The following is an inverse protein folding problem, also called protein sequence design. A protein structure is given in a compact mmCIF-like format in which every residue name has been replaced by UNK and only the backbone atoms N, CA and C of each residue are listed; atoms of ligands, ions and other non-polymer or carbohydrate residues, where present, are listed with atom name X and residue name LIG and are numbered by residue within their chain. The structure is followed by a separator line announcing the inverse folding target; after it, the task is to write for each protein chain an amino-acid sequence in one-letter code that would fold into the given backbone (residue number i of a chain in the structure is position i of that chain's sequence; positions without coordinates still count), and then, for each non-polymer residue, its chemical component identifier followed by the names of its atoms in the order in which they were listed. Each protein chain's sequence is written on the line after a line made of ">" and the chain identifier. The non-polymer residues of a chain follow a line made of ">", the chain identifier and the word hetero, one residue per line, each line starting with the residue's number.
data_IF_178487039445
#
_entry.id   IF_178487039445
#
_cell.length_a   1.000
_cell.length_b   1.000
_cell.length_c   1.000
_cell.angle_alpha   90.00
_cell.angle_beta   90.00
_cell.angle_gamma   90.00
#
_symmetry.space_group_name_H-M   'P 1'
#
loop_
_entity.id
_entity.type
_entity.pdbx_description
1 polymer ?
#
# COMPACT_ATOMS: atom_id res chain seq x y z
N UNK A 1 -13.38 22.46 -21.42
CA UNK A 1 -12.36 22.64 -20.85
C UNK A 1 -11.31 21.73 -20.55
N UNK A 2 -10.01 21.91 -21.28
CA UNK A 2 -9.22 20.62 -21.88
C UNK A 2 -8.93 20.35 -20.24
N UNK A 3 -8.49 20.96 -18.94
CA UNK A 3 -8.34 20.42 -18.25
C UNK A 3 -9.29 19.51 -17.20
N UNK A 4 -10.59 19.96 -17.59
CA UNK A 4 -11.64 18.77 -16.88
C UNK A 4 -11.81 17.49 -17.72
N UNK A 5 -11.52 16.99 -18.39
CA UNK A 5 -10.89 15.90 -18.93
C UNK A 5 -10.21 15.02 -18.40
N UNK A 6 -8.95 15.75 -18.17
CA UNK A 6 -7.58 15.27 -17.72
C UNK A 6 -8.04 15.06 -16.40
N UNK A 7 -8.96 16.16 -15.55
CA UNK A 7 -8.74 15.68 -13.64
C UNK A 7 -9.80 14.19 -13.95
N UNK A 8 -10.98 14.04 -14.86
CA UNK A 8 -11.60 12.76 -14.49
C UNK A 8 -10.89 11.29 -14.69
N UNK A 9 -9.67 11.89 -15.94
CA UNK A 9 -8.60 10.98 -16.62
C UNK A 9 -8.03 10.24 -14.93
N UNK A 10 -7.20 11.44 -14.51
CA UNK A 10 -6.36 11.02 -13.28
C UNK A 10 -7.41 10.66 -12.10
N UNK A 11 -8.66 10.80 -11.64
CA UNK A 11 -9.43 10.46 -10.76
C UNK A 11 -10.07 8.85 -11.28
N UNK A 12 -10.02 8.52 -12.69
CA UNK A 12 -10.22 7.15 -12.61
C UNK A 12 -9.14 6.26 -12.76
N UNK A 13 -8.13 7.08 -12.88
CA UNK A 13 -6.88 5.82 -12.61
C UNK A 13 -6.24 5.85 -10.57
N UNK A 14 -6.39 6.60 -10.11
CA UNK A 14 -6.68 6.65 -8.72
C UNK A 14 -7.64 5.85 -7.86
N UNK A 15 -8.95 5.55 -8.43
CA UNK A 15 -9.78 5.22 -7.86
C UNK A 15 -9.37 3.89 -8.12
N UNK A 16 -9.08 3.37 -9.36
CA UNK A 16 -8.64 1.91 -9.48
C UNK A 16 -7.53 1.08 -8.90
N UNK A 17 -6.29 2.27 -9.00
CA UNK A 17 -5.48 1.82 -8.39
C UNK A 17 -5.40 1.96 -6.42
N UNK A 18 -6.55 2.36 -6.08
CA UNK A 18 -6.78 2.20 -4.75
C UNK A 18 -8.02 0.66 -4.51
N UNK A 19 -8.61 0.92 -5.70
CA UNK A 19 -9.64 -0.55 -5.80
C UNK A 19 -8.98 -1.69 -5.53
N UNK A 20 -7.28 -1.30 -6.13
CA UNK A 20 -6.52 -3.15 -6.73
C UNK A 20 -5.53 -3.10 -5.31
N UNK A 21 -5.31 -1.96 -4.42
CA UNK A 21 -4.42 -1.69 -3.33
C UNK A 21 -5.85 -2.15 -2.15
N UNK A 22 -6.70 -2.10 -2.42
CA UNK A 22 -7.49 -2.37 -0.51
C UNK A 22 -7.83 -3.99 -0.67
N UNK A 23 -7.87 -4.52 -2.62
CA UNK A 23 -7.91 -6.23 -2.30
C UNK A 23 -7.06 -6.69 -1.90
N UNK A 24 -5.49 -6.19 -2.57
CA UNK A 24 -4.53 -6.71 -2.04
C UNK A 24 -4.47 -6.57 -0.19
N UNK A 25 -4.79 -5.44 0.31
CA UNK A 25 -4.63 -5.57 1.36
C UNK A 25 -5.37 -6.44 2.13
N UNK A 26 -6.68 -6.63 1.69
CA UNK A 26 -7.79 -7.73 2.31
C UNK A 26 -7.22 -9.00 2.30
N UNK A 27 -6.27 -9.74 0.93
CA UNK A 27 -6.45 -11.21 0.77
C UNK A 27 -4.78 -11.18 1.36
N UNK A 28 -4.01 -10.54 1.41
CA UNK A 28 -2.95 -10.56 2.60
C UNK A 28 -3.50 -10.56 4.06
N UNK A 29 -4.45 -9.99 4.25
CA UNK A 29 -4.89 -10.27 6.04
C UNK A 29 -5.29 -11.32 5.96
N UNK A 30 -6.15 -12.08 5.25
CA UNK A 30 -6.89 -13.51 4.81
C UNK A 30 -5.75 -14.32 4.92
N UNK A 31 -4.61 -14.34 4.22
CA UNK A 31 -3.53 -15.32 3.97
C UNK A 31 -2.56 -15.43 5.43
N UNK A 32 -2.80 -13.71 6.13
CA UNK A 32 -2.15 -13.89 7.78
C UNK A 32 -2.98 -14.41 8.24
N UNK A 33 -4.27 -14.37 8.22
CA UNK A 33 -5.09 -14.95 9.35
C UNK A 33 -5.23 -16.27 9.47
N UNK A 34 -5.18 -16.94 8.22
CA UNK A 34 -5.60 -18.45 8.13
C UNK A 34 -4.04 -19.26 7.84
N UNK A 35 -2.67 -18.22 7.89
CA UNK A 35 -1.83 -18.60 8.29
C UNK A 35 -1.22 -19.03 9.65
N UNK A 36 -1.77 -18.23 10.71
CA UNK A 36 -1.53 -18.01 11.97
C UNK A 36 -2.54 -19.38 12.52
N UNK A 37 -3.68 -19.40 11.94
CA UNK A 37 -4.86 -20.44 12.54
C UNK A 37 -3.78 -21.59 12.26
N UNK A 38 -3.31 -21.71 10.95
CA UNK A 38 -2.95 -23.06 10.54
C UNK A 38 -1.64 -23.22 11.83
N UNK A 39 -0.49 -22.09 12.02
CA UNK A 39 0.39 -22.25 12.69
C UNK A 39 -0.01 -23.32 14.01
N UNK A 40 -0.74 -22.75 15.08
CA UNK A 40 -1.39 -23.35 15.89
C UNK A 40 -2.03 -24.50 16.24
N UNK A 41 -2.61 -24.34 14.99
CA UNK A 41 -3.35 -25.98 14.79
C UNK A 41 -2.86 -27.26 14.50
N UNK A 42 -1.73 -26.74 13.47
CA UNK A 42 -0.72 -28.06 13.17
C UNK A 42 -0.61 -28.80 14.48
N UNK A 43 0.46 -28.15 15.42
CA UNK A 43 0.70 -28.96 16.38
C UNK A 43 -0.38 -29.77 17.35
N UNK A 44 -1.51 -29.27 17.60
CA UNK A 44 -3.25 -29.92 18.17
C UNK A 44 -3.71 -30.94 17.27
N UNK A 45 -3.14 -30.94 15.61
CA UNK A 45 -3.53 -31.72 14.91
C UNK A 45 -2.97 -33.25 14.95
N UNK A 46 -1.73 -33.19 15.58
CA UNK A 46 -0.45 -34.46 15.67
C UNK A 46 -0.89 -35.00 16.55
N UNK A 47 -1.52 -34.61 17.89
CA UNK A 47 -1.75 -35.13 19.16
C UNK A 47 -2.93 -35.74 19.29
N UNK A 48 -4.24 -35.68 18.30
CA UNK A 48 -5.70 -36.15 18.12
C UNK A 48 -6.25 -35.73 16.97
N UNK A 49 -6.85 -36.56 16.83
CA UNK A 49 -7.66 -36.79 15.67
C UNK A 49 -9.39 -35.62 16.06
N UNK A 50 -9.38 -34.82 16.58
CA UNK A 50 -10.28 -33.87 16.89
C UNK A 50 -11.01 -33.19 15.43
N UNK A 51 -12.42 -33.09 15.83
CA UNK A 51 -13.17 -32.18 14.49
C UNK A 51 -12.92 -30.55 15.17
N UNK A 52 -13.06 -29.60 14.28
CA UNK A 52 -13.15 -28.28 14.25
C UNK A 52 -14.03 -27.69 15.52
N UNK A 53 -15.09 -28.61 15.29
CA UNK A 53 -16.90 -28.50 16.20
C UNK A 53 -16.48 -28.54 17.42
N UNK A 54 -15.77 -30.05 17.73
CA UNK A 54 -14.96 -29.86 18.88
C UNK A 54 -13.93 -28.95 19.89
N UNK A 55 -13.45 -28.36 18.69
CA UNK A 55 -12.50 -27.04 19.28
C UNK A 55 -13.11 -25.95 19.45
N UNK A 56 -14.70 -25.53 19.47
CA UNK A 56 -15.36 -24.25 19.14
C UNK A 56 -16.50 -25.00 19.76
N UNK A 57 -16.92 -25.73 21.08
CA UNK A 57 -18.08 -26.12 21.34
C UNK A 57 -19.17 -25.44 22.34
N UNK A 58 -20.07 -25.05 22.31
CA UNK A 58 -20.74 -24.42 23.53
C UNK A 58 -22.17 -24.89 23.39
N UNK A 59 -21.98 -25.91 24.57
CA UNK A 59 -22.99 -26.19 24.96
C UNK A 59 -24.01 -25.42 26.49
N UNK A 60 -24.94 -26.63 27.09
CA UNK A 60 -25.95 -25.77 28.41
C UNK A 60 -25.11 -25.86 29.59
N UNK A 61 -23.63 -27.04 29.57
CA UNK A 61 -23.13 -27.41 30.35
C UNK A 61 -21.43 -26.82 30.84
N UNK A 62 -21.32 -27.39 29.39
CA UNK A 62 -19.55 -27.33 28.84
C UNK A 62 -19.67 -26.37 27.65
N UNK A 63 -17.89 -25.97 27.46
CA UNK A 63 -17.33 -24.95 26.47
C UNK A 63 -16.17 -25.53 26.33
N UNK A 64 -15.82 -25.92 24.30
CA UNK A 64 -14.33 -25.98 24.36
C UNK A 64 -13.89 -24.70 23.52
N UNK A 65 -12.66 -24.33 23.74
CA UNK A 65 -12.03 -23.24 23.60
C UNK A 65 -10.60 -23.27 23.35
N UNK A 66 -9.94 -22.88 22.49
CA UNK A 66 -8.61 -23.06 22.15
C UNK A 66 -8.02 -21.39 22.46
N UNK A 67 -6.99 -21.53 22.87
CA UNK A 67 -6.08 -20.57 23.69
C UNK A 67 -4.68 -20.42 23.40
N UNK A 68 -4.31 -19.02 23.18
CA UNK A 68 -2.17 -18.66 22.85
C UNK A 68 -1.91 -18.23 23.92
N UNK A 69 -0.90 -18.90 24.67
CA UNK A 69 -0.28 -17.93 25.74
C UNK A 69 1.27 -17.86 25.70
N UNK A 70 2.18 -16.80 26.08
CA UNK A 70 3.32 -17.06 25.87
C UNK A 70 3.92 -18.15 27.12
N UNK A 71 5.23 -19.30 26.91
CA UNK A 71 5.29 -20.47 28.07
C UNK A 71 5.47 -19.64 29.36
N UNK A 72 6.19 -18.49 29.46
CA UNK A 72 5.91 -18.33 30.94
C UNK A 72 4.76 -17.91 31.41
N UNK A 73 3.73 -17.14 30.80
CA UNK A 73 2.48 -16.85 31.01
C UNK A 73 1.44 -18.28 31.58
N UNK A 74 1.89 -19.13 30.59
CA UNK A 74 0.81 -20.48 30.78
C UNK A 74 1.30 -21.19 32.17
N UNK A 75 2.82 -21.52 32.30
CA UNK A 75 3.79 -21.88 33.58
C UNK A 75 3.05 -21.19 34.89
N UNK A 76 2.98 -19.94 34.55
CA UNK A 76 2.22 -18.97 35.78
C UNK A 76 0.74 -19.28 36.18
N UNK A 77 0.19 -19.68 35.32
CA UNK A 77 -1.56 -19.99 35.16
C UNK A 77 -1.83 -21.21 35.57
N UNK A 78 -0.33 -21.96 35.12
CA UNK A 78 -1.15 -23.07 34.96
C UNK A 78 -1.70 -24.25 36.23
N UNK A 79 -1.08 -23.70 37.28
CA UNK A 79 -1.81 -23.88 38.78
C UNK A 79 -3.60 -23.16 38.97
N UNK A 80 -3.80 -22.30 38.66
CA UNK A 80 -5.20 -21.78 38.28
C UNK A 80 -5.68 -22.43 37.20
N UNK A 81 -5.29 -22.25 36.65
CA UNK A 81 -6.12 -22.80 35.46
C UNK A 81 -6.55 -24.32 35.14
N UNK A 82 -6.04 -25.25 36.19
CA UNK A 82 -5.84 -26.83 36.50
C UNK A 82 -7.50 -26.87 37.14
N UNK A 83 -7.61 -26.09 38.29
CA UNK A 83 -9.21 -26.11 38.73
C UNK A 83 -10.35 -25.81 38.53
N UNK A 84 -10.31 -25.57 37.03
CA UNK A 84 -11.62 -24.95 36.30
C UNK A 84 -11.70 -26.02 35.39
N UNK A 85 -10.50 -26.47 34.42
CA UNK A 85 -10.09 -27.16 33.24
C UNK A 85 -10.74 -28.92 33.43
N UNK A 86 -11.79 -28.85 33.06
CA UNK A 86 -11.93 -30.75 32.98
C UNK A 86 -10.98 -31.54 32.22
N UNK A 87 -10.43 -31.01 30.99
CA UNK A 87 -9.62 -31.57 29.80
C UNK A 87 -9.01 -30.40 29.45
N UNK A 88 -7.77 -30.88 29.10
CA UNK A 88 -6.39 -29.78 28.32
C UNK A 88 -6.03 -30.90 27.31
N UNK A 89 -5.12 -30.59 26.32
CA UNK A 89 -4.70 -30.88 25.09
C UNK A 89 -3.61 -29.49 25.07
N UNK A 90 -2.67 -29.69 25.17
CA UNK A 90 -1.42 -28.40 25.13
C UNK A 90 -0.29 -29.40 24.00
N UNK A 91 0.03 -28.19 23.07
CA UNK A 91 1.12 -27.91 21.95
C UNK A 91 2.04 -26.56 22.45
N UNK A 92 2.94 -26.99 22.45
CA UNK A 92 4.34 -26.27 22.14
C UNK A 92 4.52 -25.90 20.80
N UNK A 93 4.60 -24.80 20.85
CA UNK A 93 4.53 -23.77 19.29
C UNK A 93 5.78 -22.59 19.15
N UNK A 94 7.09 -22.36 19.29
CA UNK A 94 7.86 -22.13 19.48
C UNK A 94 8.26 -21.29 21.03
N UNK A 95 7.92 -20.35 21.20
CA UNK A 95 7.85 -19.47 22.17
C UNK A 95 6.66 -19.07 23.09
N UNK A 96 5.30 -19.60 22.09
CA UNK A 96 3.92 -19.97 22.62
C UNK A 96 3.72 -20.97 23.19
N UNK A 97 2.70 -21.45 23.86
CA UNK A 97 1.96 -23.00 24.01
C UNK A 97 0.42 -22.35 23.95
N UNK A 98 -0.12 -23.09 23.00
CA UNK A 98 -1.28 -23.41 22.48
C UNK A 98 -2.09 -25.02 23.44
N UNK A 99 -2.83 -24.36 23.72
CA UNK A 99 -4.02 -24.84 24.89
C UNK A 99 -5.54 -24.86 24.25
N UNK A 100 -5.84 -26.51 24.06
CA UNK A 100 -7.19 -26.75 24.01
C UNK A 100 -8.07 -27.12 25.56
N UNK A 101 -8.80 -26.23 25.50
CA UNK A 101 -9.65 -25.94 27.04
C UNK A 101 -10.91 -26.52 27.15
N UNK A 102 -11.22 -27.67 27.72
CA UNK A 102 -13.07 -28.05 28.24
C UNK A 102 -13.35 -27.81 29.56
N UNK A 103 -13.99 -27.22 29.39
CA UNK A 103 -14.37 -26.19 30.93
C UNK A 103 -15.75 -26.31 31.22
N UNK A 104 -16.66 -25.78 32.38
CA UNK A 104 -18.18 -25.86 32.22
C UNK A 104 -17.99 -24.18 31.80
N UNK A 105 -19.46 -24.16 31.51
CA UNK A 105 -19.93 -22.53 30.79
C UNK A 105 -19.78 -21.43 31.71
N UNK A 106 -20.10 -21.52 33.35
CA UNK A 106 -20.19 -20.74 34.20
C UNK A 106 -18.68 -20.51 34.26
N UNK A 107 -17.58 -20.70 33.96
CA UNK A 107 -15.90 -20.51 34.31
C UNK A 107 -15.71 -20.18 32.96
N UNK A 108 -16.02 -19.91 32.11
CA UNK A 108 -16.09 -19.13 30.86
C UNK A 108 -15.39 -18.35 30.87
N UNK A 109 -16.05 -17.18 31.56
CA UNK A 109 -15.60 -16.01 31.75
C UNK A 109 -14.35 -15.52 32.46
N UNK A 110 -14.28 -16.52 33.44
CA UNK A 110 -13.15 -16.78 34.65
C UNK A 110 -11.66 -16.92 33.73
N UNK A 111 -11.86 -18.42 32.93
CA UNK A 111 -10.93 -18.50 32.39
C UNK A 111 -10.88 -17.46 30.84
N UNK A 112 -11.58 -16.91 30.48
CA UNK A 112 -10.60 -16.04 29.11
C UNK A 112 -10.19 -14.59 29.89
N UNK A 113 -10.55 -14.21 31.01
CA UNK A 113 -10.26 -13.00 31.85
C UNK A 113 -8.96 -13.58 32.02
N UNK A 114 -8.37 -14.61 32.53
CA UNK A 114 -7.34 -15.04 33.10
C UNK A 114 -5.84 -15.09 31.87
N UNK A 115 -6.55 -15.61 31.10
CA UNK A 115 -5.76 -15.95 29.62
C UNK A 115 -5.39 -14.13 29.27
N UNK A 116 -6.60 -13.15 29.06
CA UNK A 116 -6.03 -12.04 28.32
C UNK A 116 -5.79 -11.13 29.71
N UNK A 117 -5.99 -11.33 30.43
CA UNK A 117 -4.98 -10.65 31.34
C UNK A 117 -3.58 -11.09 31.25
N UNK A 118 -3.10 -12.23 30.91
CA UNK A 118 -2.06 -12.76 31.20
C UNK A 118 -1.27 -12.55 29.60
N UNK A 119 -2.06 -11.30 28.75
CA UNK A 119 -1.83 -11.01 27.32
C UNK A 119 -1.65 -12.12 26.56
N UNK A 120 -2.74 -12.90 26.42
CA UNK A 120 -3.28 -14.14 25.86
C UNK A 120 -4.13 -13.89 24.46
N UNK A 121 -3.99 -15.15 23.97
CA UNK A 121 -5.33 -14.90 22.65
C UNK A 121 -6.50 -15.84 23.01
N UNK A 122 -7.34 -15.35 22.34
CA UNK A 122 -8.25 -16.63 21.74
C UNK A 122 -8.44 -17.13 20.78
N UNK A 123 -8.12 -18.09 20.42
CA UNK A 123 -8.65 -18.41 18.46
C UNK A 123 -10.06 -18.40 18.22
N UNK A 124 -10.08 -17.81 17.24
CA UNK A 124 -11.51 -18.10 16.64
C UNK A 124 -10.97 -19.16 15.66
N UNK A 125 -12.05 -20.16 16.19
CA UNK A 125 -12.51 -21.13 15.27
C UNK A 125 -13.34 -20.88 14.15
N UNK A 126 -13.42 -21.12 12.81
CA UNK A 126 -14.26 -21.27 11.65
C UNK A 126 -15.08 -22.26 12.22
N UNK A 127 -16.61 -22.00 12.35
CA UNK A 127 -17.91 -22.59 12.44
C UNK A 127 -18.17 -23.70 11.19
N UNK A 128 -16.89 -24.81 10.98
CA UNK A 128 -17.40 -25.89 10.32
C UNK A 128 -17.18 -27.24 10.68
N UNK A 129 -17.87 -28.01 9.87
CA UNK A 129 -17.60 -29.40 10.68
C UNK A 129 -17.23 -30.67 9.62
N UNK A 130 -15.66 -29.71 10.13
CA UNK A 130 -14.76 -30.60 9.44
C UNK A 130 -13.47 -31.37 10.14
N UNK A 131 -12.80 -32.11 9.64
CA UNK A 131 -11.97 -32.78 10.51
C UNK A 131 -10.65 -31.61 10.49
N UNK A 132 -9.73 -31.85 11.63
CA UNK A 132 -8.85 -30.88 11.68
C UNK A 132 -7.98 -31.40 10.01
N UNK A 133 -7.39 -31.96 9.66
CA UNK A 133 -7.00 -32.61 9.17
C UNK A 133 -7.48 -32.03 7.60
N UNK A 134 -8.36 -31.98 7.33
CA UNK A 134 -9.50 -31.92 5.71
C UNK A 134 -9.58 -29.74 6.44
N UNK A 135 -9.26 -29.72 7.68
CA UNK A 135 -9.11 -28.28 7.34
C UNK A 135 -7.67 -27.17 7.05
N UNK A 136 -7.04 -28.19 7.34
CA UNK A 136 -5.40 -27.59 7.41
C UNK A 136 -5.07 -27.84 5.97
N UNK A 137 -5.60 -29.00 5.11
CA UNK A 137 -5.65 -29.29 3.81
C UNK A 137 -6.23 -27.99 3.08
N UNK A 138 -7.24 -28.08 3.16
CA UNK A 138 -8.51 -26.74 2.72
C UNK A 138 -7.64 -25.51 2.93
N UNK A 139 -7.34 -25.25 3.83
CA UNK A 139 -6.51 -23.95 4.46
C UNK A 139 -5.23 -24.20 3.46
N UNK A 140 -4.45 -24.93 3.45
CA UNK A 140 -3.04 -25.00 2.84
C UNK A 140 -3.65 -24.35 1.00
N UNK A 141 -4.52 -25.37 0.65
CA UNK A 141 -4.35 -24.99 -1.13
C UNK A 141 -5.79 -23.51 -1.28
N UNK A 142 -6.47 -23.34 0.38
CA UNK A 142 -6.54 -21.50 -0.36
C UNK A 142 -5.73 -20.60 0.02
N UNK A 143 -4.86 -20.60 0.80
CA UNK A 143 -3.30 -19.90 1.12
C UNK A 143 -2.56 -19.76 -0.15
N UNK A 144 -2.21 -21.30 -0.29
CA UNK A 144 -1.30 -21.11 -1.79
C UNK A 144 -2.36 -20.52 -2.94
N UNK A 145 -3.51 -20.20 -3.58
CA UNK A 145 -4.99 -19.89 -4.34
C UNK A 145 -4.61 -17.88 -4.09
N UNK A 146 -4.90 -17.65 -3.00
CA UNK A 146 -4.75 -16.47 -2.08
C UNK A 146 -3.48 -15.98 -3.20
N UNK A 147 -1.98 -16.70 -2.44
CA UNK A 147 -0.64 -16.02 -2.97
C UNK A 147 -0.61 -16.25 -4.40
N UNK A 148 -1.50 -16.88 -4.99
CA UNK A 148 -1.15 -16.93 -6.64
C UNK A 148 -1.85 -16.06 -6.98
N UNK A 149 -3.38 -15.45 -6.30
CA UNK A 149 -3.86 -14.42 -6.83
C UNK A 149 -2.81 -13.40 -6.41
N UNK A 150 -2.78 -12.96 -5.14
CA UNK A 150 -1.77 -11.69 -4.36
C UNK A 150 -0.74 -11.53 -5.63
N UNK A 151 -0.08 -12.28 -6.23
CA UNK A 151 1.03 -12.25 -7.19
C UNK A 151 0.47 -11.74 -8.55
N UNK A 152 -0.34 -12.28 -8.90
CA UNK A 152 -1.40 -11.96 -10.36
C UNK A 152 -1.39 -10.56 -10.03
N UNK A 153 -2.11 -10.08 -8.89
CA UNK A 153 -2.86 -8.93 -8.50
C UNK A 153 -1.78 -7.44 -8.48
N UNK A 154 -0.42 -8.02 -7.71
CA UNK A 154 0.66 -7.07 -7.56
C UNK A 154 1.44 -6.88 -9.21
N UNK A 155 1.49 -7.52 -10.00
CA UNK A 155 1.70 -7.78 -11.58
C UNK A 155 0.90 -7.10 -12.45
N UNK A 156 0.09 -6.97 -12.25
CA UNK A 156 -1.47 -6.41 -13.16
C UNK A 156 -1.11 -4.91 -12.61
N UNK A 157 -0.89 -4.34 -11.11
CA UNK A 157 -0.69 -3.15 -10.54
C UNK A 157 0.94 -2.42 -10.89
N UNK A 158 1.56 -2.97 -11.46
CA UNK A 158 3.27 -2.77 -11.77
C UNK A 158 2.65 -2.81 -12.94
N UNK A 159 2.20 -3.24 -13.78
CA UNK A 159 2.27 -3.25 -15.40
C UNK A 159 1.37 -2.07 -15.55
N UNK A 160 0.01 -1.96 -14.86
CA UNK A 160 -0.89 -0.03 -14.87
C UNK A 160 -0.02 0.62 -14.67
N UNK A 161 0.59 0.63 -13.22
CA UNK A 161 1.62 1.90 -13.37
C UNK A 161 2.57 2.51 -13.71
N UNK A 162 3.48 1.55 -14.35
CA UNK A 162 4.27 2.10 -15.73
C UNK A 162 3.92 2.09 -16.47
N UNK A 163 2.66 1.89 -17.57
CA UNK A 163 1.56 2.20 -18.42
C UNK A 163 1.67 4.01 -18.21
N UNK A 164 0.82 3.81 -16.80
CA UNK A 164 -0.11 5.67 -16.31
C UNK A 164 1.03 6.61 -16.21
N UNK A 165 2.23 5.97 -15.42
CA UNK A 165 3.69 6.90 -14.96
C UNK A 165 4.12 7.77 -16.09
N UNK A 166 4.35 7.32 -17.09
CA UNK A 166 4.59 8.19 -17.87
C UNK A 166 3.58 9.35 -18.38
N UNK A 167 2.33 8.81 -18.47
CA UNK A 167 0.67 10.00 -19.18
C UNK A 167 1.05 11.04 -17.67
N UNK A 168 1.29 10.65 -16.66
CA UNK A 168 1.05 11.25 -15.26
C UNK A 168 1.90 12.18 -15.10
N UNK A 169 3.44 12.00 -15.44
CA UNK A 169 4.66 12.32 -15.32
C UNK A 169 4.57 13.47 -16.41
N UNK A 170 3.99 13.55 -17.91
CA UNK A 170 3.40 14.33 -18.97
C UNK A 170 2.29 15.25 -18.06
N UNK A 171 1.40 14.79 -17.39
CA UNK A 171 0.20 15.60 -17.37
C UNK A 171 0.78 16.98 -16.05
N UNK A 172 1.32 16.18 -15.41
CA UNK A 172 1.75 17.12 -14.04
C UNK A 172 2.94 18.03 -15.41
N UNK A 173 3.83 18.38 -15.98
CA UNK A 173 4.83 18.83 -16.56
C UNK A 173 4.01 20.18 -16.85
N UNK A 174 2.67 19.60 -17.85
CA UNK A 174 1.68 20.31 -18.70
C UNK A 174 0.59 21.63 -17.63
N UNK A 175 0.73 21.12 -16.62
CA UNK A 175 0.08 21.57 -15.22
C UNK A 175 0.76 22.45 -14.70
N UNK A 176 1.96 22.07 -14.11
CA UNK A 176 3.01 22.73 -13.44
C UNK A 176 3.23 23.99 -14.64
N UNK A 177 3.69 24.20 -16.10
CA UNK A 177 3.87 25.30 -16.84
C UNK A 177 2.36 25.77 -17.03
N UNK A 178 1.21 25.33 -16.94
CA UNK A 178 0.06 26.67 -16.70
C UNK A 178 0.14 27.11 -15.75
N UNK A 179 0.10 26.46 -14.72
CA UNK A 179 0.55 27.24 -12.88
C UNK A 179 1.40 28.07 -12.99
N UNK A 180 2.13 28.24 -13.48
CA UNK A 180 3.75 28.95 -14.07
C UNK A 180 2.76 30.28 -14.39
N UNK A 181 2.49 30.09 -15.64
CA UNK A 181 1.45 30.44 -16.15
C UNK A 181 0.83 31.82 -15.74
N UNK A 182 -0.24 30.72 -15.19
CA UNK A 182 -1.65 31.41 -14.43
C UNK A 182 -0.94 32.32 -13.33
N UNK A 183 0.23 32.28 -12.71
CA UNK A 183 0.75 32.87 -11.57
C UNK A 183 1.70 34.09 -11.81
N UNK A 184 1.88 34.21 -13.23
CA UNK A 184 2.21 35.46 -13.31
C UNK A 184 1.58 36.68 -13.91
N UNK A 185 -0.21 35.54 -14.98
CA UNK A 185 -0.67 36.40 -15.05
C UNK A 185 -1.44 36.94 -13.50
N UNK A 186 -1.67 36.38 -12.92
CA UNK A 186 -2.64 36.93 -11.37
C UNK A 186 -1.64 38.11 -10.95
N UNK A 187 -0.34 38.02 -10.69
CA UNK A 187 0.38 38.95 -10.21
C UNK A 187 0.33 40.23 -11.30
N UNK A 188 0.24 39.85 -12.80
CA UNK A 188 0.36 41.26 -13.77
C UNK A 188 -0.77 42.19 -13.19
N UNK A 189 -2.14 41.22 -13.25
CA UNK A 189 -3.13 42.06 -12.99
C UNK A 189 -3.11 42.75 -11.75
N UNK A 190 -2.49 42.30 -10.71
CA UNK A 190 -2.11 42.98 -9.61
C UNK A 190 -1.19 44.46 -9.57
N UNK A 191 -0.24 43.93 -10.36
CA UNK A 191 0.87 45.33 -10.98
C UNK A 191 0.02 46.43 -11.34
N UNK A 192 0.50 47.71 -11.36
CA UNK A 192 0.31 48.79 -11.78
C UNK A 192 0.94 49.01 -13.35
N UNK A 193 1.80 48.80 -13.24
CA UNK A 193 2.35 48.00 -14.90
C UNK A 193 3.28 46.75 -15.14
N UNK A 194 2.53 46.58 -16.72
CA UNK A 194 3.20 45.15 -16.94
C UNK A 194 3.95 45.70 -18.12
N UNK A 195 4.92 44.60 -18.21
CA UNK A 195 5.88 45.32 -19.37
C UNK A 195 6.22 43.88 -20.17
N UNK A 196 6.11 43.76 -21.66
CA UNK A 196 5.79 43.04 -22.18
C UNK A 196 7.10 42.77 -23.17
N UNK A 197 8.39 41.91 -23.48
CA UNK A 197 9.41 42.21 -24.71
C UNK A 197 9.50 40.69 -25.57
N UNK A 198 9.78 41.14 -26.64
CA UNK A 198 10.01 40.24 -27.55
C UNK A 198 11.51 40.50 -28.14
N UNK A 199 12.16 38.97 -28.32
CA UNK A 199 13.79 39.35 -28.98
C UNK A 199 13.99 38.11 -29.43
N UNK A 200 15.13 38.13 -30.42
CA UNK A 200 15.95 36.97 -30.72
C UNK A 200 17.07 36.79 -30.03
N UNK A 201 16.93 35.15 -29.69
CA UNK A 201 17.85 34.55 -28.60
C UNK A 201 18.29 32.92 -29.34
N UNK A 202 19.66 33.22 -29.79
CA UNK A 202 20.59 31.69 -30.29
C UNK A 202 19.95 30.77 -29.83
N UNK A 203 19.84 29.65 -30.48
CA UNK A 203 19.72 28.11 -29.77
C UNK A 203 20.04 27.73 -28.84
N UNK A 204 21.67 27.82 -28.89
CA UNK A 204 23.13 27.81 -28.04
C UNK A 204 23.12 28.97 -26.95
N UNK A 205 22.02 29.82 -26.81
CA UNK A 205 22.38 30.45 -25.60
C UNK A 205 20.78 30.79 -24.72
N UNK A 206 19.56 29.73 -25.23
CA UNK A 206 18.57 30.01 -24.37
C UNK A 206 18.46 29.69 -23.09
N UNK A 207 19.10 28.58 -22.45
CA UNK A 207 19.11 28.08 -21.02
C UNK A 207 20.07 29.11 -20.28
N UNK A 208 21.01 29.75 -21.12
CA UNK A 208 21.83 30.76 -20.05
C UNK A 208 20.89 32.09 -19.98
N UNK A 209 20.11 32.49 -21.38
CA UNK A 209 19.44 33.36 -21.14
C UNK A 209 18.25 33.71 -20.22
N UNK A 210 17.42 32.45 -20.38
CA UNK A 210 16.23 32.32 -19.28
C UNK A 210 16.77 32.06 -18.01
N UNK A 211 18.56 31.80 -17.43
CA UNK A 211 18.61 31.49 -16.09
C UNK A 211 18.67 33.08 -15.77
N UNK A 212 19.55 33.61 -16.61
CA UNK A 212 20.13 34.78 -16.06
C UNK A 212 18.64 36.09 -15.73
N UNK A 213 17.71 35.57 -16.93
CA UNK A 213 16.71 36.40 -16.48
C UNK A 213 15.38 36.39 -15.17
N UNK A 214 15.66 35.47 -15.16
CA UNK A 214 14.92 34.61 -13.58
C UNK A 214 15.25 34.48 -12.94
N UNK A 215 17.10 34.70 -12.78
CA UNK A 215 17.41 35.69 -11.24
C UNK A 215 17.45 36.66 -11.00
N UNK A 216 17.28 37.01 -11.90
CA UNK A 216 17.09 39.11 -12.14
C UNK A 216 16.09 39.47 -11.38
N UNK A 217 14.37 38.72 -11.98
CA UNK A 217 13.44 39.66 -11.97
C UNK A 217 12.37 38.37 -11.02
N UNK A 218 11.87 38.25 -10.23
CA UNK A 218 11.36 37.57 -9.05
C UNK A 218 9.99 37.03 -9.90
N UNK A 219 8.98 37.56 -11.21
CA UNK A 219 8.22 37.15 -11.30
C UNK A 219 8.01 37.51 -12.48
N UNK A 220 8.90 36.37 -13.30
CA UNK A 220 8.37 36.78 -15.01
C UNK A 220 8.11 35.37 -15.94
N UNK A 221 7.64 35.31 -16.81
CA UNK A 221 7.28 34.51 -17.78
C UNK A 221 7.68 34.48 -19.03
N UNK A 222 8.27 33.55 -19.73
CA UNK A 222 9.39 33.27 -20.46
C UNK A 222 8.94 31.86 -21.67
N UNK A 223 8.34 32.65 -22.64
CA UNK A 223 7.74 31.46 -23.59
C UNK A 223 9.42 31.92 -25.01
N UNK A 224 9.64 30.79 -25.60
CA UNK A 224 10.47 30.26 -26.45
C UNK A 224 10.20 29.17 -27.50
N UNK A 225 9.81 30.07 -28.55
CA UNK A 225 9.05 29.09 -29.45
C UNK A 225 10.46 28.90 -30.99
N UNK A 226 10.25 28.20 -31.74
CA UNK A 226 11.11 28.29 -33.03
C UNK A 226 10.59 29.68 -33.80
N UNK A 227 11.20 29.88 -34.92
CA UNK A 227 10.62 30.86 -35.73
C UNK A 227 9.87 30.47 -36.93
N UNK A 228 8.59 31.13 -37.12
CA UNK A 228 7.94 30.60 -38.42
C UNK A 228 8.42 30.96 -39.78
N UNK A 229 7.75 30.41 -40.70
CA UNK A 229 8.68 30.37 -41.87
C UNK A 229 8.03 32.06 -42.61
N UNK A 230 7.48 32.75 -41.71
CA UNK A 230 7.05 34.21 -42.25
C UNK A 230 8.39 35.06 -41.59
N UNK A 231 8.81 34.26 -41.10
CA UNK A 231 9.73 35.21 -39.73
C UNK A 231 10.88 34.87 -40.02
N UNK A 232 12.30 36.32 -40.12
CA UNK A 232 13.26 36.52 -40.87
C UNK A 232 14.22 36.96 -39.61
N UNK A 233 14.57 35.45 -39.03
CA UNK A 233 15.57 35.80 -37.25
C UNK A 233 17.05 36.53 -38.04
N UNK A 234 17.58 37.01 -37.14
CA UNK A 234 18.80 37.73 -37.27
C UNK A 234 19.61 36.99 -37.21
N UNK A 235 20.92 37.08 -38.03
CA UNK A 235 21.51 36.01 -38.98
C UNK A 235 22.78 36.02 -37.65
N UNK A 236 23.17 34.86 -37.07
CA UNK A 236 24.43 34.92 -36.39
C UNK A 236 25.59 34.22 -36.52
N UNK A 237 26.92 34.61 -37.01
CA UNK A 237 27.66 33.60 -37.85
C UNK A 237 28.64 33.10 -36.59
N UNK A 238 28.69 31.89 -36.51
CA UNK A 238 29.58 30.77 -35.78
C UNK A 238 31.45 30.74 -36.39
N UNK A 239 32.02 31.61 -35.73
CA UNK A 239 33.37 31.39 -36.75
C UNK A 239 34.61 30.70 -35.83
N UNK A 240 34.99 29.69 -36.29
CA UNK A 240 36.12 29.39 -35.66
C UNK A 240 37.30 30.34 -35.63
N UNK A 241 38.23 30.51 -34.56
CA UNK A 241 38.76 31.47 -34.46
C UNK A 241 39.13 32.29 -35.32
N UNK A 242 39.73 31.22 -36.50
CA UNK A 242 41.47 31.95 -37.59
C UNK A 242 40.68 32.42 -39.14
N UNK A 243 38.77 32.45 -38.65
CA UNK A 243 38.09 33.19 -39.82
C UNK A 243 37.39 34.59 -39.51
N UNK A 244 37.87 34.84 -38.04
CA UNK A 244 37.31 36.31 -37.29
C UNK A 244 37.59 37.31 -37.99
N UNK A 245 38.70 37.75 -39.03
CA UNK A 245 38.82 38.88 -39.59
C UNK A 245 38.60 38.88 -41.00
N UNK A 246 37.69 38.26 -41.24
CA UNK A 246 37.39 38.20 -42.79
C UNK A 246 35.36 38.66 -43.03
N UNK A 247 35.36 39.62 -42.10
CA UNK A 247 33.89 40.04 -42.07
C UNK A 247 33.97 41.27 -42.47
N UNK A 248 32.82 41.64 -43.72
CA UNK A 248 32.15 42.54 -44.00
C UNK A 248 30.73 42.85 -43.46
#
# INVERSE_FOLDING_TARGET
>A
WPFSEIGNEVRLLYNKINQLHERIVKLNDEVQQLAELRRYLEPLAGQTDLRLSDLKFSGDYLFSRVFVLSDEAYKSLYDELKNYLFENVVAAVESETVFHAVAKVEDQKTIESLVTDAGGKILQIPDEDLTLRDFLEITNNKIRSLEEELTRLREELQSKAREDLNRLALLREALSAENERLSVLEKACEAKYVTLIEGWIPESNTESAISEVKQSIDYVFIDTRKPEQSEEPPTKLKNLAGIKPFQT
#
